data_IF_548718538581
#
_entry.id   IF_548718538581
#
_cell.length_a   1.000
_cell.length_b   1.000
_cell.length_c   1.000
_cell.angle_alpha   90.00
_cell.angle_beta   90.00
_cell.angle_gamma   90.00
#
_symmetry.space_group_name_H-M   'P 1'
#
loop_
_entity.id
_entity.type
_entity.pdbx_description
1 polymer ?
#
# COMPACT_ATOMS: atom_id res chain seq x y z
N UNK A 1 31.44 11.55 -24.62
CA UNK A 1 30.00 11.29 -23.38
C UNK A 1 30.06 12.25 -22.47
N UNK A 2 29.77 13.37 -22.31
CA UNK A 2 30.22 14.16 -21.22
C UNK A 2 29.81 13.82 -19.58
N UNK A 3 30.71 13.72 -19.01
CA UNK A 3 30.85 13.03 -17.57
C UNK A 3 29.77 13.69 -16.41
N UNK A 4 28.95 14.51 -16.82
CA UNK A 4 28.31 15.92 -16.36
C UNK A 4 27.11 14.96 -16.96
N UNK A 5 26.61 14.66 -18.02
CA UNK A 5 25.66 14.28 -18.57
C UNK A 5 24.89 12.83 -17.50
N UNK A 6 26.49 12.09 -17.93
CA UNK A 6 25.92 10.42 -16.97
C UNK A 6 25.56 11.38 -15.96
N UNK A 7 25.94 11.89 -15.57
CA UNK A 7 26.00 12.28 -13.65
C UNK A 7 24.71 12.27 -13.53
N UNK A 8 23.99 13.62 -14.24
CA UNK A 8 22.83 14.19 -14.40
C UNK A 8 21.42 12.87 -14.87
N UNK A 9 21.67 12.12 -15.46
CA UNK A 9 20.78 11.12 -15.97
C UNK A 9 21.27 10.09 -14.81
N UNK A 10 22.47 9.72 -14.80
CA UNK A 10 22.20 8.56 -13.27
C UNK A 10 21.05 9.41 -11.89
N UNK A 11 21.52 10.47 -11.56
CA UNK A 11 20.84 11.24 -10.61
C UNK A 11 18.94 10.99 -10.68
N UNK A 12 18.94 11.86 -11.69
CA UNK A 12 16.85 11.13 -12.28
C UNK A 12 17.03 9.98 -12.77
N UNK A 13 17.55 9.32 -12.80
CA UNK A 13 17.27 7.86 -12.95
C UNK A 13 16.64 7.06 -11.21
N UNK A 14 17.81 7.67 -10.64
CA UNK A 14 18.08 7.29 -9.06
C UNK A 14 16.57 7.94 -8.28
N UNK A 15 16.11 9.31 -8.48
CA UNK A 15 14.91 9.71 -8.24
C UNK A 15 13.60 9.17 -9.00
N UNK A 16 13.28 8.82 -9.87
CA UNK A 16 12.55 8.41 -10.61
C UNK A 16 12.45 7.04 -9.82
N UNK A 17 13.29 5.94 -9.74
CA UNK A 17 12.82 4.86 -9.15
C UNK A 17 12.93 4.91 -8.03
N UNK A 18 12.63 6.30 -6.62
CA UNK A 18 12.66 6.47 -5.50
C UNK A 18 11.24 6.11 -5.69
N UNK A 19 10.69 7.51 -6.58
CA UNK A 19 9.39 7.99 -6.61
C UNK A 19 8.28 7.26 -6.89
N UNK A 20 8.97 6.01 -7.61
CA UNK A 20 7.70 5.20 -8.41
C UNK A 20 7.45 4.28 -6.97
N UNK A 21 8.13 3.32 -5.93
CA UNK A 21 7.74 2.73 -4.73
C UNK A 21 6.93 3.32 -3.73
N UNK A 22 6.38 4.67 -3.72
CA UNK A 22 5.94 5.50 -3.03
C UNK A 22 4.97 5.88 -3.40
N UNK A 23 4.40 6.12 -4.87
CA UNK A 23 3.36 6.02 -5.26
C UNK A 23 2.29 4.73 -5.62
N UNK A 24 3.05 3.47 -5.94
CA UNK A 24 2.27 2.43 -6.16
C UNK A 24 2.19 1.90 -5.30
N UNK A 25 2.98 2.38 -3.92
CA UNK A 25 2.53 2.14 -2.66
C UNK A 25 1.54 2.56 -1.82
N UNK A 26 1.33 3.66 -1.87
CA UNK A 26 0.05 4.35 -1.49
C UNK A 26 -1.31 4.31 -2.02
N UNK A 27 -0.97 3.75 -3.46
CA UNK A 27 -2.26 3.37 -4.22
C UNK A 27 -2.52 1.54 -3.73
N UNK A 28 -1.87 1.32 -3.46
CA UNK A 28 -1.66 -0.06 -3.22
C UNK A 28 -2.95 -0.21 -1.35
N UNK A 29 -2.09 0.52 -0.49
CA UNK A 29 -2.82 0.96 0.99
C UNK A 29 -4.05 1.33 0.85
N UNK A 30 -4.75 2.25 0.27
CA UNK A 30 -5.59 2.66 -0.39
C UNK A 30 -6.55 1.68 -0.55
N UNK A 31 -6.09 1.18 -1.50
CA UNK A 31 -7.04 -0.32 -2.96
C UNK A 31 -7.37 -1.30 -1.27
N UNK A 32 -6.68 -1.38 -0.12
CA UNK A 32 -6.25 -2.74 0.74
C UNK A 32 -7.09 -1.80 2.17
N UNK A 33 -7.55 -0.73 2.04
CA UNK A 33 -7.97 -0.29 2.96
C UNK A 33 -7.36 0.21 4.86
N UNK A 34 -5.72 0.12 4.14
CA UNK A 34 -4.57 0.52 5.23
C UNK A 34 -4.28 1.76 5.13
N UNK A 35 -3.60 1.99 6.51
CA UNK A 35 -3.35 3.65 6.68
C UNK A 35 -1.96 3.95 5.91
N UNK A 36 -1.96 4.90 5.23
CA UNK A 36 -1.06 5.17 4.44
C UNK A 36 0.55 5.90 5.18
N UNK A 37 0.10 5.75 6.46
CA UNK A 37 1.75 5.84 7.15
C UNK A 37 2.44 4.83 7.14
N UNK A 38 1.94 3.73 6.61
CA UNK A 38 3.46 3.13 6.13
C UNK A 38 4.25 3.73 5.06
N UNK A 39 3.85 4.42 4.16
CA UNK A 39 4.81 5.02 3.40
C UNK A 39 5.75 5.90 3.69
N UNK A 40 5.30 6.21 4.99
CA UNK A 40 6.94 6.99 5.87
C UNK A 40 7.99 6.16 5.73
N UNK A 41 8.17 5.18 6.00
CA UNK A 41 8.92 4.10 5.76
C UNK A 41 9.70 4.33 4.36
N UNK A 42 9.02 4.63 3.66
CA UNK A 42 9.21 4.51 1.92
C UNK A 42 10.13 6.01 1.97
N UNK A 43 10.46 6.95 2.57
CA UNK A 43 11.64 7.80 2.63
C UNK A 43 13.33 7.32 2.41
N UNK A 44 13.67 6.05 2.67
CA UNK A 44 14.24 5.60 1.83
C UNK A 44 14.15 4.35 0.70
N UNK A 45 14.90 5.26 -0.47
CA UNK A 45 14.58 3.89 -1.46
C UNK A 45 14.43 2.16 -1.39
N UNK A 46 15.18 1.89 -0.49
CA UNK A 46 14.96 0.39 -0.35
C UNK A 46 13.95 -0.15 0.69
N UNK A 47 13.80 1.26 1.36
CA UNK A 47 12.17 0.62 2.53
C UNK A 47 11.30 0.94 1.59
N UNK A 48 11.37 1.94 0.83
CA UNK A 48 9.92 1.99 -0.13
C UNK A 48 9.57 0.94 -1.04
N UNK A 49 10.46 -0.37 -1.85
CA UNK A 49 10.28 -1.30 -2.00
C UNK A 49 9.77 -2.23 -1.42
N UNK A 50 10.52 -2.31 -0.12
CA UNK A 50 10.06 -3.38 0.92
C UNK A 50 8.90 -3.11 1.54
N UNK A 51 8.26 -1.37 1.54
CA UNK A 51 7.18 -1.41 2.27
C UNK A 51 6.02 -1.77 0.93
N UNK A 52 6.55 -1.57 -0.80
CA UNK A 52 5.43 -2.27 -1.27
C UNK A 52 4.97 -3.67 -1.72
N UNK A 53 6.13 -3.99 -1.46
CA UNK A 53 6.19 -5.86 -1.64
C UNK A 53 5.68 -6.35 -0.45
N UNK A 54 5.62 -5.68 1.29
CA UNK A 54 5.06 -6.35 1.99
C UNK A 54 3.43 -5.82 2.08
N UNK A 55 3.02 -4.34 1.08
CA UNK A 55 1.62 -3.92 1.35
C UNK A 55 1.43 -5.17 0.42
N UNK A 56 1.97 -5.44 -0.91
CA UNK A 56 1.21 -6.49 -1.49
C UNK A 56 1.07 -8.03 -1.32
N UNK A 57 1.42 -8.16 -0.04
CA UNK A 57 1.46 -9.86 0.25
C UNK A 57 0.24 -9.54 1.35
N UNK A 58 0.16 -8.24 1.91
CA UNK A 58 -0.97 -7.73 2.68
C UNK A 58 -2.23 -8.16 2.74
N UNK A 59 -2.91 -9.43 3.46
CA UNK A 59 -4.44 -9.20 2.49
C UNK A 59 -5.17 -7.98 2.67
N UNK A 60 -6.01 -7.54 2.28
CA UNK A 60 -7.00 -6.49 2.16
C UNK A 60 -7.77 -6.39 3.68
N UNK A 61 -8.23 -5.30 4.09
CA UNK A 61 -9.05 -5.11 5.57
C UNK A 61 -10.24 -4.62 4.96
N UNK A 62 -11.35 -5.86 5.81
CA UNK A 62 -12.82 -5.47 5.09
C UNK A 62 -12.90 -4.37 6.58
N UNK A 63 -13.68 -3.61 6.59
CA UNK A 63 -14.40 -2.73 7.68
C UNK A 63 -16.06 -3.40 7.57
N UNK A 64 -16.44 -3.57 9.13
CA UNK A 64 -17.54 -4.20 9.05
C UNK A 64 -18.32 -2.28 9.13
N UNK A 65 -19.61 -2.67 8.69
CA UNK A 65 -20.59 -1.49 8.73
C UNK A 65 -21.43 -1.55 9.90
N UNK A 66 -21.55 -2.03 10.87
CA UNK A 66 -21.76 -1.93 11.88
C UNK A 66 -21.37 -1.64 13.21
N UNK A 67 -19.68 -1.90 13.28
CA UNK A 67 -19.41 -1.98 14.29
C UNK A 67 -18.31 -1.08 14.02
N UNK A 68 -17.75 -0.75 12.79
CA UNK A 68 -16.81 0.24 12.39
C UNK A 68 -15.22 -0.72 12.35
N UNK A 69 -14.93 -1.97 13.11
CA UNK A 69 -13.99 -2.90 13.02
C UNK A 69 -13.35 -3.24 11.48
N UNK A 70 -12.03 -3.20 11.50
CA UNK A 70 -11.15 -3.56 10.71
C UNK A 70 -10.80 -4.99 10.99
N UNK A 71 -10.92 -6.08 9.64
CA UNK A 71 -10.82 -7.48 9.94
C UNK A 71 -9.84 -7.96 8.35
N UNK A 72 -9.29 -8.85 8.50
CA UNK A 72 -8.55 -9.37 7.45
C UNK A 72 -9.86 -9.97 6.46
N UNK A 73 -9.70 -10.21 5.39
CA UNK A 73 -10.96 -10.71 4.23
C UNK A 73 -11.48 -12.18 4.50
N UNK A 74 -10.30 -13.03 5.37
CA UNK A 74 -10.89 -14.27 4.98
C UNK A 74 -11.34 -14.27 6.46
N UNK A 75 -11.93 -13.60 7.03
CA UNK A 75 -13.06 -13.71 8.04
C UNK A 75 -14.13 -13.62 7.80
N UNK A 76 -15.62 -14.78 7.87
CA UNK A 76 -16.58 -14.97 7.33
C UNK A 76 -17.71 -14.44 8.38
N UNK A 77 -17.57 -14.09 9.59
CA UNK A 77 -18.31 -13.63 10.37
C UNK A 77 -17.35 -12.72 11.52
N UNK A 78 -18.65 -11.23 11.68
CA UNK A 78 -18.03 -10.90 12.82
C UNK A 78 -17.60 -11.08 13.61
N UNK A 79 -17.39 -11.58 14.98
CA UNK A 79 -17.86 -12.37 16.28
C UNK A 79 -18.65 -11.84 17.05
N UNK A 80 -18.80 -10.64 17.29
CA UNK A 80 -19.89 -9.24 17.44
C UNK A 80 -21.36 -10.02 17.01
N UNK A 81 -21.79 -10.12 15.84
CA UNK A 81 -22.59 -10.18 15.49
C UNK A 81 -22.72 -11.10 14.25
N UNK A 82 -24.13 -12.07 14.48
CA UNK A 82 -24.07 -13.37 13.44
C UNK A 82 -24.60 -13.12 12.09
N UNK A 83 -24.70 -11.90 11.79
CA UNK A 83 -24.91 -11.41 10.56
C UNK A 83 -24.51 -9.73 10.35
N UNK A 84 -23.35 -9.52 9.48
CA UNK A 84 -22.90 -8.82 8.20
C UNK A 84 -22.42 -9.06 6.93
N UNK A 85 -23.62 -8.10 6.40
CA UNK A 85 -23.01 -8.59 4.92
C UNK A 85 -21.97 -7.39 4.82
N UNK A 86 -20.61 -8.06 4.60
CA UNK A 86 -19.26 -7.36 4.66
C UNK A 86 -19.70 -6.69 2.84
N UNK A 87 -19.48 -5.15 3.32
CA UNK A 87 -19.12 -3.84 2.20
C UNK A 87 -18.13 -4.59 1.73
N UNK A 88 -18.32 -5.23 0.72
CA UNK A 88 -16.81 -5.98 -0.40
C UNK A 88 -17.22 -4.41 -1.42
N UNK A 89 -16.35 -3.46 -1.10
CA UNK A 89 -15.77 -3.09 -1.99
C UNK A 89 -15.23 -3.49 -3.87
N UNK A 90 -15.64 -4.43 -3.62
CA UNK A 90 -14.96 -4.95 -5.38
C UNK A 90 -15.32 -3.40 -6.07
N UNK A 91 -14.18 -2.66 -6.35
CA UNK A 91 -14.09 -2.10 -7.49
C UNK A 91 -13.39 -2.75 -8.78
N UNK A 92 -14.32 -3.11 -9.48
CA UNK A 92 -14.21 -3.62 -10.87
C UNK A 92 -12.89 -3.01 -11.27
#
# INVERSE_FOLDING_TARGET
MNIKILLFTALFFILLLWLLPITLGIKTALNKNRSTHWMWLGGNPILGWITYTVLNFLSELIECRNCGKKFKNNVKSCPHLIFVIFNRHTKI
#
